data_IF_032290461035
#
_entry.id   IF_032290461035
#
_cell.length_a   1.000
_cell.length_b   1.000
_cell.length_c   1.000
_cell.angle_alpha   90.00
_cell.angle_beta   90.00
_cell.angle_gamma   90.00
#
_symmetry.space_group_name_H-M   'P 1'
#
loop_
_entity.id
_entity.type
_entity.pdbx_description
1 polymer ?
#
# COMPACT_ATOMS: atom_id res chain seq x y z
N UNK A 1 0.09 -33.39 25.32
CA UNK A 1 0.30 -32.05 26.11
C UNK A 1 0.88 -31.16 24.22
N UNK A 2 0.25 -30.03 24.46
CA UNK A 2 0.95 -29.12 23.77
C UNK A 2 1.68 -27.90 24.24
N UNK A 3 2.44 -27.54 23.55
CA UNK A 3 3.76 -26.55 24.15
C UNK A 3 4.40 -25.48 23.13
N UNK A 4 4.29 -24.15 23.28
CA UNK A 4 4.89 -23.41 21.99
C UNK A 4 5.71 -22.40 22.35
N UNK A 5 7.12 -22.61 21.82
CA UNK A 5 8.35 -22.43 22.15
C UNK A 5 8.88 -21.18 21.08
N UNK A 6 9.08 -19.98 21.55
CA UNK A 6 9.62 -19.05 20.74
C UNK A 6 11.00 -19.05 20.66
N UNK A 7 11.95 -18.90 19.90
CA UNK A 7 13.36 -19.04 19.65
C UNK A 7 13.47 -18.25 18.52
N UNK A 8 14.59 -17.39 19.04
CA UNK A 8 14.72 -15.94 17.67
C UNK A 8 13.58 -15.85 16.63
N UNK A 9 13.50 -15.80 15.74
CA UNK A 9 12.41 -15.31 15.02
C UNK A 9 11.56 -15.91 14.82
N UNK A 10 11.42 -17.67 15.25
CA UNK A 10 10.81 -18.64 14.92
C UNK A 10 10.08 -19.75 16.03
N UNK A 11 8.84 -19.58 15.69
CA UNK A 11 7.51 -20.31 16.67
C UNK A 11 7.49 -21.79 16.39
N UNK A 12 7.70 -22.45 17.00
CA UNK A 12 7.29 -23.84 16.97
C UNK A 12 6.34 -24.37 17.94
N UNK A 13 5.53 -25.19 17.60
CA UNK A 13 4.07 -25.91 18.32
C UNK A 13 5.29 -27.47 18.50
N UNK A 14 5.31 -27.84 19.78
CA UNK A 14 5.28 -29.04 20.23
C UNK A 14 4.27 -29.98 20.73
N UNK A 15 3.76 -30.72 19.97
CA UNK A 15 3.06 -32.11 20.99
C UNK A 15 3.67 -32.89 21.24
N UNK A 16 3.13 -33.62 21.81
CA UNK A 16 3.89 -34.91 23.16
C UNK A 16 2.40 -35.39 23.20
N UNK A 17 3.03 -36.53 22.64
CA UNK A 17 1.89 -37.87 22.95
C UNK A 17 2.37 -39.13 23.53
N UNK A 18 2.08 -39.77 24.43
CA UNK A 18 2.82 -41.00 24.67
C UNK A 18 2.63 -42.21 23.88
N UNK A 19 3.65 -42.67 23.75
CA UNK A 19 3.32 -44.20 22.88
C UNK A 19 3.38 -45.42 24.06
N UNK A 20 2.18 -46.42 23.62
CA UNK A 20 1.78 -47.06 24.28
C UNK A 20 2.69 -48.57 23.90
N UNK A 21 2.69 -49.61 24.58
CA UNK A 21 2.50 -51.16 24.35
C UNK A 21 1.84 -51.76 23.39
N UNK A 22 2.13 -52.71 22.55
CA UNK A 22 0.92 -53.30 22.08
C UNK A 22 -0.41 -53.14 23.03
N UNK A 23 -0.47 -53.59 24.09
CA UNK A 23 -1.46 -54.20 24.59
C UNK A 23 -2.55 -52.65 25.22
N UNK A 24 -1.65 -51.73 25.16
CA UNK A 24 -2.07 -49.98 25.33
C UNK A 24 -2.13 -49.98 26.74
N UNK A 25 -1.05 -51.02 27.57
CA UNK A 25 -1.47 -51.03 29.17
C UNK A 25 -0.23 -49.86 29.87
N UNK A 26 1.11 -50.24 29.31
CA UNK A 26 2.52 -49.31 29.45
C UNK A 26 2.66 -48.26 28.69
N UNK A 27 3.25 -47.02 29.67
CA UNK A 27 3.89 -46.03 28.38
C UNK A 27 5.35 -46.47 28.19
N UNK A 28 5.54 -46.91 27.09
CA UNK A 28 7.13 -47.31 26.11
C UNK A 28 7.47 -46.17 26.03
N UNK A 29 7.13 -45.20 25.74
CA UNK A 29 7.84 -44.02 25.16
C UNK A 29 6.85 -42.56 25.17
N UNK A 30 7.54 -41.45 24.10
CA UNK A 30 6.81 -40.65 24.00
C UNK A 30 6.99 -40.33 22.01
N UNK A 31 5.98 -39.76 21.72
CA UNK A 31 6.17 -39.38 20.19
C UNK A 31 6.20 -37.29 20.44
N UNK A 32 6.83 -36.93 20.01
CA UNK A 32 6.86 -35.46 20.08
C UNK A 32 7.31 -35.18 18.53
N UNK A 33 5.95 -34.46 18.02
CA UNK A 33 6.27 -34.04 16.82
C UNK A 33 5.91 -32.14 16.83
N UNK A 34 7.00 -31.84 15.90
CA UNK A 34 7.73 -30.46 16.27
C UNK A 34 7.06 -29.44 14.66
N UNK A 35 6.35 -29.04 14.92
CA UNK A 35 6.19 -27.97 13.78
C UNK A 35 6.20 -26.64 13.99
N UNK A 36 7.08 -26.44 12.47
CA UNK A 36 7.07 -24.69 12.27
C UNK A 36 6.19 -24.27 11.80
N UNK A 37 5.24 -23.11 12.91
CA UNK A 37 4.54 -22.39 12.65
C UNK A 37 4.26 -20.63 12.34
N UNK A 38 5.78 -20.84 11.72
CA UNK A 38 5.88 -19.38 12.35
C UNK A 38 5.48 -18.29 10.66
N UNK A 39 5.35 -18.79 10.05
CA UNK A 39 4.87 -18.23 8.77
C UNK A 39 3.13 -18.59 8.98
N UNK A 40 2.94 -19.14 9.54
CA UNK A 40 1.46 -19.22 9.87
C UNK A 40 0.64 -18.26 11.07
N UNK A 41 1.54 -17.93 11.93
CA UNK A 41 1.48 -16.82 13.15
C UNK A 41 1.54 -15.95 12.81
N UNK A 42 2.53 -15.60 11.96
CA UNK A 42 2.86 -13.93 11.38
C UNK A 42 1.57 -13.94 10.08
N UNK A 43 1.32 -14.58 9.41
CA UNK A 43 -0.36 -14.77 8.33
C UNK A 43 -1.31 -14.04 9.53
N UNK A 44 -1.50 -15.24 10.71
CA UNK A 44 -2.71 -14.26 11.45
C UNK A 44 -2.34 -13.15 12.49
N UNK A 45 -1.03 -12.94 12.46
CA UNK A 45 -0.92 -11.63 13.62
C UNK A 45 -1.27 -10.41 12.52
N UNK A 46 -0.73 -10.78 11.10
CA UNK A 46 -0.99 -9.80 10.01
C UNK A 46 -2.23 -9.22 9.79
N UNK A 47 -3.38 -10.50 9.92
CA UNK A 47 -4.70 -10.43 9.41
C UNK A 47 -5.53 -9.92 10.72
N UNK A 48 -4.86 -10.04 11.60
CA UNK A 48 -5.72 -9.10 12.82
C UNK A 48 -5.30 -7.59 12.83
N UNK A 49 -3.93 -7.29 12.78
CA UNK A 49 -3.49 -5.86 12.36
C UNK A 49 -4.03 -5.55 11.44
N UNK A 50 -3.93 -5.97 9.97
CA UNK A 50 -5.20 -5.15 9.40
C UNK A 50 -6.24 -4.82 9.00
N UNK A 51 -7.16 -6.01 10.21
CA UNK A 51 -8.77 -5.84 10.48
C UNK A 51 -9.05 -4.19 11.85
N UNK A 52 -7.98 -4.67 12.98
CA UNK A 52 -8.03 -3.87 13.42
C UNK A 52 -7.64 -2.27 12.80
N UNK A 53 -6.67 -2.04 11.97
CA UNK A 53 -6.17 -0.86 11.13
C UNK A 53 -7.56 -0.54 10.62
N UNK A 54 -7.76 -0.95 10.01
CA UNK A 54 -8.89 -0.98 8.78
C UNK A 54 -10.04 -0.20 9.52
N UNK A 55 -10.44 -1.12 11.03
CA UNK A 55 -11.96 -0.88 11.71
C UNK A 55 -11.54 1.01 12.13
N UNK A 56 -10.02 0.79 12.49
CA UNK A 56 -9.84 2.41 13.01
C UNK A 56 -9.92 3.56 11.91
N UNK A 57 -9.41 3.21 11.26
CA UNK A 57 -8.99 4.36 9.69
C UNK A 57 -10.53 4.50 9.17
N UNK A 58 -11.53 3.81 8.74
CA UNK A 58 -13.15 3.74 8.53
C UNK A 58 -13.75 4.33 9.97
N UNK A 59 -13.40 3.78 10.94
CA UNK A 59 -14.27 5.04 12.19
C UNK A 59 -14.00 6.01 12.20
N UNK A 60 -12.60 6.51 11.88
CA UNK A 60 -12.12 8.10 12.13
C UNK A 60 -13.29 9.02 11.41
N UNK A 61 -13.33 8.90 10.08
CA UNK A 61 -13.86 9.66 8.96
C UNK A 61 -15.10 9.48 8.99
N UNK A 62 -16.47 8.39 9.29
CA UNK A 62 -17.51 8.22 9.75
C UNK A 62 -18.21 8.96 11.33
N UNK A 63 -17.30 8.78 12.13
CA UNK A 63 -17.55 9.83 13.45
C UNK A 63 -17.85 11.54 13.23
N UNK A 64 -15.89 11.81 12.13
CA UNK A 64 -16.62 13.31 11.31
C UNK A 64 -17.55 13.13 10.63
N UNK A 65 -17.80 12.71 9.88
CA UNK A 65 -19.54 12.57 8.95
C UNK A 65 -20.39 13.10 9.66
N UNK A 66 -20.42 12.13 10.61
CA UNK A 66 -21.76 11.84 11.47
C UNK A 66 -21.87 13.28 12.46
N UNK A 67 -20.62 13.37 13.30
CA UNK A 67 -20.39 14.59 13.86
C UNK A 67 -20.73 16.18 12.98
N UNK A 68 -20.38 16.06 11.95
CA UNK A 68 -20.81 17.65 10.72
C UNK A 68 -22.13 17.45 10.38
N UNK A 69 -23.01 16.72 10.18
CA UNK A 69 -24.00 16.46 10.00
C UNK A 69 -25.16 16.66 11.31
N UNK A 70 -25.09 16.13 12.78
CA UNK A 70 -25.53 16.46 14.14
C UNK A 70 -25.60 17.70 13.93
N UNK A 71 -24.10 18.53 14.04
CA UNK A 71 -24.36 20.00 14.02
C UNK A 71 -24.94 20.35 12.89
N UNK A 72 -25.07 20.28 11.73
CA UNK A 72 -26.04 21.25 10.98
C UNK A 72 -27.60 20.65 10.89
N UNK A 73 -28.18 19.78 11.71
CA UNK A 73 -29.28 19.07 12.21
C UNK A 73 -29.67 19.92 12.78
N UNK A 74 -29.00 21.02 14.00
CA UNK A 74 -28.93 21.09 15.13
C UNK A 74 -29.71 22.77 14.92
N UNK A 75 -29.32 23.13 14.02
CA UNK A 75 -29.83 24.85 13.28
C UNK A 75 -29.21 26.31 13.77
N UNK A 76 -29.77 26.89 12.99
CA UNK A 76 -28.59 28.03 14.14
C UNK A 76 -27.66 28.49 13.46
N UNK A 77 -27.19 27.71 11.92
CA UNK A 77 -25.69 28.33 11.77
C UNK A 77 -25.64 29.51 10.39
N UNK A 78 -24.90 30.10 10.04
CA UNK A 78 -24.39 30.82 8.96
C UNK A 78 -24.64 29.90 8.13
N UNK A 79 -24.81 30.22 7.13
CA UNK A 79 -24.68 29.52 5.77
C UNK A 79 -23.49 29.35 5.42
N UNK A 80 -22.15 30.19 5.04
CA UNK A 80 -21.09 29.85 5.44
C UNK A 80 -20.53 28.38 6.15
N UNK A 81 -20.82 28.64 7.60
CA UNK A 81 -20.22 27.39 8.23
C UNK A 81 -21.03 26.09 7.86
N UNK A 82 -22.20 26.10 7.28
CA UNK A 82 -23.08 25.22 6.46
C UNK A 82 -22.42 24.60 5.30
N UNK A 83 -21.93 26.01 4.70
CA UNK A 83 -21.35 24.82 3.42
C UNK A 83 -19.46 24.66 3.59
N UNK A 84 -18.96 24.81 4.67
CA UNK A 84 -17.89 24.48 5.23
C UNK A 84 -18.01 22.91 5.89
N UNK A 85 -18.96 22.60 6.83
CA UNK A 85 -19.25 21.59 6.98
C UNK A 85 -19.75 20.54 5.63
N UNK A 86 -20.69 20.93 5.01
CA UNK A 86 -21.05 20.10 3.46
C UNK A 86 -19.64 19.45 3.08
N UNK A 87 -18.73 20.32 2.77
CA UNK A 87 -17.36 20.57 1.99
C UNK A 87 -16.53 19.16 3.33
N UNK A 88 -16.75 19.59 4.03
CA UNK A 88 -15.93 18.61 5.44
C UNK A 88 -16.21 17.03 4.93
N UNK A 89 -17.97 17.10 4.60
CA UNK A 89 -18.08 16.56 4.43
C UNK A 89 -18.07 14.85 3.07
N UNK A 90 -18.19 16.01 2.50
CA UNK A 90 -17.89 15.58 1.21
C UNK A 90 -16.13 14.74 1.21
N UNK A 91 -15.35 15.63 1.80
CA UNK A 91 -13.44 15.78 1.58
C UNK A 91 -13.76 13.96 2.56
N UNK A 92 -14.21 13.62 3.95
CA UNK A 92 -14.29 12.68 4.29
C UNK A 92 -15.07 11.65 4.07
N UNK A 93 -15.78 11.41 3.16
CA UNK A 93 -16.53 10.67 2.17
C UNK A 93 -15.81 10.20 1.20
N UNK A 94 -15.18 11.04 0.02
CA UNK A 94 -14.29 10.71 -0.63
C UNK A 94 -13.17 10.39 -0.48
N UNK A 95 -12.39 10.58 0.92
CA UNK A 95 -11.18 10.04 1.39
C UNK A 95 -11.73 8.53 1.95
N UNK A 96 -12.71 8.07 2.61
CA UNK A 96 -13.76 6.77 2.75
C UNK A 96 -13.78 5.72 1.35
N UNK A 97 -14.33 6.33 0.44
CA UNK A 97 -14.71 5.62 -0.47
C UNK A 97 -12.87 4.96 -1.47
N UNK A 98 -11.90 6.15 -1.40
CA UNK A 98 -10.32 5.60 -1.04
C UNK A 98 -10.04 4.47 -0.85
N UNK A 99 -10.36 4.60 0.83
CA UNK A 99 -9.85 3.65 1.60
C UNK A 99 -10.48 2.05 1.04
N UNK A 100 -12.08 2.52 0.76
CA UNK A 100 -12.60 1.02 0.60
C UNK A 100 -11.85 0.77 -0.91
N UNK A 101 -11.28 1.26 -1.65
CA UNK A 101 -11.03 1.10 -2.45
C UNK A 101 -9.59 -0.04 -2.79
N UNK A 102 -8.79 0.92 -1.59
CA UNK A 102 -7.64 0.46 -1.65
C UNK A 102 -7.45 -1.03 -0.86
N UNK A 103 -8.58 -1.21 -0.13
CA UNK A 103 -8.61 -2.41 1.01
C UNK A 103 -9.18 -3.57 -0.23
N UNK A 104 -9.84 -3.24 -1.42
CA UNK A 104 -10.70 -4.11 -2.19
C UNK A 104 -9.47 -4.70 -3.14
N UNK A 105 -8.77 -3.74 -3.82
CA UNK A 105 -7.56 -4.16 -4.57
C UNK A 105 -6.60 -4.30 -3.88
N UNK A 106 -6.14 -4.29 -2.19
CA UNK A 106 -5.50 -5.15 -1.79
C UNK A 106 -5.37 -5.92 -1.85
N UNK A 107 -7.19 -6.51 -1.18
CA UNK A 107 -7.39 -8.17 -1.01
C UNK A 107 -7.69 -8.65 -2.28
N UNK A 108 -7.78 -8.01 -3.33
CA UNK A 108 -7.48 -9.20 -4.72
C UNK A 108 -6.35 -9.59 -4.96
N UNK A 109 -5.25 -8.91 -4.37
CA UNK A 109 -3.67 -9.27 -4.87
C UNK A 109 -3.54 -10.02 -3.75
N UNK A 110 -3.96 -10.60 -2.37
CA UNK A 110 -3.68 -11.45 -1.94
C UNK A 110 -4.35 -12.49 -1.54
N UNK A 111 -5.09 -12.98 -2.86
CA UNK A 111 -5.79 -13.80 -3.27
C UNK A 111 -5.19 -14.87 -3.94
N UNK A 112 -4.44 -15.74 -3.61
CA UNK A 112 -3.34 -17.17 -4.28
C UNK A 112 -4.75 -17.50 -5.33
N UNK A 113 -6.11 -17.55 -5.50
CA UNK A 113 -7.26 -18.44 -6.42
C UNK A 113 -7.43 -17.22 -7.23
N UNK A 114 -6.97 -16.16 -7.59
CA UNK A 114 -7.82 -14.87 -8.28
C UNK A 114 -6.78 -15.25 -10.07
N UNK A 115 -8.10 -15.26 -10.53
CA UNK A 115 -6.85 -14.99 -12.05
C UNK A 115 -7.21 -13.40 -12.79
N UNK A 116 -6.21 -13.29 -13.08
CA UNK A 116 -5.47 -12.42 -13.58
C UNK A 116 -5.55 -12.17 -15.63
N UNK A 117 -6.04 -10.98 -15.57
CA UNK A 117 -6.01 -10.99 -16.80
C UNK A 117 -4.25 -10.50 -17.54
N UNK A 118 -3.31 -11.02 -18.02
CA UNK A 118 -2.38 -10.66 -18.45
C UNK A 118 -2.15 -10.75 -20.01
N UNK A 119 -2.04 -9.16 -19.88
CA UNK A 119 -1.79 -9.13 -21.72
C UNK A 119 -0.45 -7.98 -22.01
N UNK A 120 0.09 -7.74 -23.04
CA UNK A 120 0.96 -6.71 -23.84
C UNK A 120 0.54 -5.58 -23.33
N UNK A 121 1.22 -4.64 -22.48
CA UNK A 121 0.72 -3.71 -22.00
C UNK A 121 2.18 -2.59 -22.17
N UNK A 122 1.98 -1.29 -22.85
CA UNK A 122 2.82 -0.20 -23.08
C UNK A 122 3.13 0.79 -21.43
N UNK A 123 4.44 0.65 -20.80
CA UNK A 123 4.27 1.58 -19.75
C UNK A 123 4.50 2.61 -19.87
N UNK A 124 4.73 2.94 -21.05
CA UNK A 124 4.61 4.51 -21.52
C UNK A 124 3.22 5.28 -21.29
N UNK A 125 2.21 4.43 -22.13
CA UNK A 125 1.09 4.75 -22.25
C UNK A 125 0.28 5.02 -20.88
N UNK A 126 0.56 3.81 -19.96
CA UNK A 126 0.02 4.10 -18.79
C UNK A 126 0.22 4.80 -18.14
N UNK A 127 1.82 5.58 -17.70
CA UNK A 127 2.43 6.36 -17.33
C UNK A 127 1.47 7.78 -17.66
N UNK A 128 1.33 7.91 -19.25
CA UNK A 128 0.85 9.17 -19.87
C UNK A 128 -0.86 9.35 -19.11
N UNK A 129 -1.69 8.37 -19.62
CA UNK A 129 -2.25 8.09 -18.96
C UNK A 129 -3.12 8.28 -17.45
N UNK A 130 -2.30 7.77 -16.49
CA UNK A 130 -2.39 8.02 -14.68
C UNK A 130 -1.56 9.05 -14.67
N UNK A 131 -1.06 10.37 -15.18
CA UNK A 131 -0.33 11.70 -15.07
C UNK A 131 -1.38 12.37 -15.37
N UNK A 132 -2.32 12.04 -16.65
CA UNK A 132 -3.71 12.82 -17.03
C UNK A 132 -4.74 12.57 -15.59
N UNK A 133 -4.56 11.81 -15.11
CA UNK A 133 -5.29 11.65 -13.99
C UNK A 133 -5.20 12.48 -12.74
N UNK A 134 -3.51 12.73 -12.68
CA UNK A 134 -3.39 13.16 -11.54
C UNK A 134 -3.29 14.75 -11.75
N UNK A 135 -3.27 14.99 -12.67
CA UNK A 135 -2.58 16.58 -13.28
C UNK A 135 -3.63 18.03 -12.56
N UNK A 136 -4.82 17.97 -12.04
CA UNK A 136 -5.15 18.64 -11.56
C UNK A 136 -5.04 18.82 -10.28
N UNK A 137 -4.58 17.66 -9.46
CA UNK A 137 -3.78 17.86 -7.97
C UNK A 137 -2.81 18.23 -8.19
N UNK A 138 -2.25 18.00 -9.15
CA UNK A 138 -0.54 18.57 -9.40
C UNK A 138 -0.73 20.27 -9.48
N UNK A 139 -1.58 20.38 -10.26
CA UNK A 139 -1.81 22.11 -11.01
C UNK A 139 -2.58 22.95 -9.48
N UNK A 140 -3.09 22.43 -8.33
CA UNK A 140 -3.71 22.85 -7.51
C UNK A 140 -2.41 23.46 -6.46
N UNK A 141 -0.95 22.26 -6.55
CA UNK A 141 -0.05 22.62 -5.77
C UNK A 141 0.96 23.48 -6.37
N UNK A 142 0.74 23.87 -7.73
CA UNK A 142 1.66 24.20 -8.71
C UNK A 142 2.74 23.49 -8.92
N UNK A 143 2.98 22.06 -9.05
CA UNK A 143 3.73 21.19 -9.06
C UNK A 143 3.79 20.80 -10.38
N UNK A 144 4.95 20.93 -11.17
CA UNK A 144 5.15 20.10 -12.70
C UNK A 144 5.53 18.98 -12.81
N UNK A 145 4.72 18.10 -13.46
CA UNK A 145 4.60 17.00 -14.02
C UNK A 145 5.14 16.74 -15.27
N UNK A 146 6.47 15.89 -15.49
CA UNK A 146 7.36 15.60 -16.94
C UNK A 146 7.35 14.10 -16.91
N UNK A 147 6.58 14.09 -17.97
CA UNK A 147 6.93 12.41 -18.71
C UNK A 147 7.79 12.16 -19.84
N UNK A 148 9.02 11.51 -19.47
CA UNK A 148 9.89 11.11 -20.66
C UNK A 148 10.10 10.12 -20.73
N UNK A 149 11.42 9.37 -21.69
CA UNK A 149 11.64 8.36 -22.37
C UNK A 149 11.33 8.04 -23.43
N UNK A 150 10.89 5.90 -23.45
CA UNK A 150 10.63 5.13 -24.73
C UNK A 150 9.43 4.61 -24.12
N UNK A 151 8.76 4.41 -25.31
CA UNK A 151 7.52 2.90 -24.87
C UNK A 151 8.34 2.01 -24.63
N UNK A 152 8.22 0.87 -23.94
CA UNK A 152 8.40 -0.13 -23.21
C UNK A 152 7.39 -1.38 -22.77
N UNK A 153 7.21 -2.47 -23.50
CA UNK A 153 5.71 -3.43 -23.45
C UNK A 153 6.70 -4.22 -22.56
N UNK A 154 5.77 -4.40 -21.45
CA UNK A 154 5.88 -6.28 -20.39
C UNK A 154 4.63 -7.01 -21.21
N UNK A 155 4.62 -8.41 -20.57
CA UNK A 155 3.49 -8.49 -20.11
C UNK A 155 2.83 -8.13 -18.72
N UNK A 156 1.76 -8.32 -18.34
CA UNK A 156 1.37 -7.79 -16.91
C UNK A 156 -0.14 -7.30 -17.30
N UNK A 157 -0.31 -7.23 -15.63
CA UNK A 157 -1.92 -6.82 -15.78
C UNK A 157 -2.23 -5.46 -15.57
N UNK A 158 -3.03 -4.97 -16.60
CA UNK A 158 -3.00 -3.42 -16.66
C UNK A 158 -3.23 -2.69 -15.70
N UNK A 159 -4.53 -3.34 -15.32
CA UNK A 159 -5.46 -2.59 -14.32
C UNK A 159 -4.17 -2.56 -12.79
N UNK A 160 -3.79 -3.49 -12.46
CA UNK A 160 -2.93 -3.29 -11.42
C UNK A 160 -1.19 -2.59 -11.72
N UNK A 161 -0.60 -2.32 -12.83
CA UNK A 161 0.18 -1.13 -13.73
C UNK A 161 -0.48 -0.37 -13.08
N UNK A 162 -0.99 0.20 -13.96
CA UNK A 162 -1.92 1.92 -13.69
C UNK A 162 -2.56 2.03 -12.37
N UNK A 163 -2.60 1.26 -11.28
CA UNK A 163 -2.60 1.12 -9.70
C UNK A 163 -1.00 1.71 -9.55
N UNK A 164 -0.12 1.26 -9.48
CA UNK A 164 1.47 1.09 -9.34
C UNK A 164 1.61 2.65 -9.86
N UNK A 165 1.93 3.20 -10.49
CA UNK A 165 1.84 4.38 -11.35
C UNK A 165 1.41 5.07 -10.25
N UNK A 166 -0.17 5.14 -10.71
CA UNK A 166 -0.82 6.02 -10.53
C UNK A 166 -0.65 6.51 -8.60
N UNK A 167 -0.40 5.45 -7.99
CA UNK A 167 -0.37 5.67 -6.42
C UNK A 167 1.39 6.29 -6.20
N UNK A 168 2.30 6.18 -7.16
CA UNK A 168 3.55 6.80 -7.21
C UNK A 168 3.93 8.50 -7.23
N UNK A 169 2.57 8.21 -8.33
CA UNK A 169 2.55 10.00 -8.79
C UNK A 169 1.56 10.34 -7.70
N UNK A 170 0.61 10.13 -7.22
CA UNK A 170 -0.17 10.42 -6.56
C UNK A 170 0.76 10.73 -5.41
N UNK A 171 1.46 9.93 -4.63
CA UNK A 171 2.21 10.19 -3.42
C UNK A 171 3.28 11.31 -3.55
N UNK A 172 4.01 11.45 -5.21
CA UNK A 172 4.72 12.24 -5.48
C UNK A 172 4.57 13.45 -5.28
N UNK A 173 2.91 13.75 -5.67
CA UNK A 173 2.58 15.29 -5.43
C UNK A 173 1.82 15.61 -4.31
N UNK A 174 1.50 14.57 -3.49
CA UNK A 174 0.97 14.65 -2.16
C UNK A 174 1.98 15.25 -1.31
N UNK A 175 3.65 14.61 -1.30
CA UNK A 175 4.40 14.80 -0.47
C UNK A 175 5.57 15.92 -1.21
N UNK A 176 4.80 16.40 -2.19
CA UNK A 176 5.91 17.34 -2.95
C UNK A 176 6.07 18.91 -1.80
N UNK A 177 6.44 19.78 -2.49
CA UNK A 177 6.61 20.92 -1.92
C UNK A 177 5.61 21.94 -3.29
N UNK A 178 4.83 23.13 -2.71
CA UNK A 178 4.56 23.88 -3.46
C UNK A 178 5.61 24.54 -4.62
N UNK A 179 5.17 24.95 -6.08
CA UNK A 179 6.31 24.89 -7.05
C UNK A 179 7.38 24.01 -7.35
N UNK A 180 7.05 22.63 -6.90
CA UNK A 180 7.79 21.61 -7.25
C UNK A 180 7.87 20.81 -8.55
N UNK A 181 8.68 19.70 -8.42
CA UNK A 181 8.44 18.99 -9.84
C UNK A 181 8.52 17.38 -9.14
N UNK A 182 8.05 16.42 -10.70
CA UNK A 182 7.70 15.02 -10.63
C UNK A 182 8.50 14.62 -12.23
N UNK A 183 9.46 14.01 -12.17
CA UNK A 183 9.91 13.44 -13.07
C UNK A 183 9.50 11.86 -13.49
N UNK A 184 8.85 11.51 -14.50
CA UNK A 184 8.15 10.38 -14.34
C UNK A 184 9.12 9.60 -15.51
N UNK A 185 9.80 9.15 -16.05
CA UNK A 185 10.97 8.30 -17.12
C UNK A 185 10.64 6.80 -17.02
N UNK A 186 10.64 6.29 -18.45
CA UNK A 186 10.39 5.07 -19.36
C UNK A 186 11.62 4.84 -19.55
N UNK A 187 12.56 3.77 -19.15
CA UNK A 187 13.91 3.40 -19.72
C UNK A 187 13.32 2.02 -19.89
N UNK A 188 14.17 1.58 -21.04
CA UNK A 188 14.14 0.15 -21.87
C UNK A 188 15.72 -0.19 -21.53
N UNK A 189 15.83 -1.01 -21.61
CA UNK A 189 17.54 -2.05 -21.68
C UNK A 189 17.17 -3.40 -22.30
N UNK A 190 18.10 -4.27 -22.32
CA UNK A 190 17.71 -5.59 -23.30
C UNK A 190 16.74 -6.35 -22.42
N UNK A 191 16.54 -6.59 -20.96
CA UNK A 191 16.17 -7.71 -20.41
C UNK A 191 15.06 -7.19 -19.87
N UNK A 192 14.96 -5.61 -19.43
CA UNK A 192 14.05 -5.05 -18.57
C UNK A 192 13.19 -3.51 -19.23
N UNK A 193 12.04 -3.48 -18.90
CA UNK A 193 11.61 -2.20 -18.54
C UNK A 193 11.62 -1.67 -16.92
N UNK A 194 11.67 -0.41 -17.10
CA UNK A 194 12.29 0.74 -15.90
C UNK A 194 11.44 1.74 -16.01
N UNK A 195 10.20 2.28 -14.70
CA UNK A 195 9.70 2.99 -14.64
C UNK A 195 10.13 3.51 -13.10
N UNK A 196 10.66 5.01 -13.09
CA UNK A 196 11.01 5.94 -12.20
C UNK A 196 10.25 7.07 -12.09
N UNK A 197 9.74 6.92 -10.97
CA UNK A 197 9.25 8.29 -10.41
C UNK A 197 10.21 8.82 -9.47
N UNK A 198 10.14 10.54 -9.85
CA UNK A 198 11.39 11.00 -9.14
C UNK A 198 10.60 12.51 -8.34
N UNK A 199 10.40 12.91 -7.30
CA UNK A 199 9.59 14.55 -7.00
C UNK A 199 11.22 14.93 -6.36
N UNK A 200 10.18 16.16 -6.18
CA UNK A 200 11.20 16.76 -5.28
C UNK A 200 10.84 17.62 -4.31
N UNK A 201 10.19 17.00 -3.60
CA UNK A 201 9.52 16.84 -2.60
C UNK A 201 10.05 16.63 -1.19
N UNK A 202 9.89 16.31 0.15
CA UNK A 202 10.16 16.35 1.46
C UNK A 202 11.10 15.39 1.75
N UNK A 203 10.72 14.30 0.26
CA UNK A 203 11.61 13.11 0.84
C UNK A 203 11.26 12.26 2.31
N UNK A 204 12.33 11.26 2.47
CA UNK A 204 11.57 10.12 3.40
C UNK A 204 12.86 10.18 4.45
N UNK A 205 12.97 10.03 5.67
CA UNK A 205 13.68 9.41 6.82
C UNK A 205 14.51 8.50 6.33
N UNK A 206 15.81 8.16 6.47
CA UNK A 206 16.52 6.42 5.81
C UNK A 206 15.77 5.71 6.80
N UNK A 207 15.67 5.63 8.25
CA UNK A 207 15.03 4.99 9.67
C UNK A 207 13.34 4.69 8.87
N UNK A 208 12.91 5.32 8.33
CA UNK A 208 11.74 4.52 7.57
C UNK A 208 11.77 4.35 6.25
N UNK A 209 12.39 4.51 5.28
CA UNK A 209 12.03 3.90 3.84
C UNK A 209 12.30 2.30 3.79
N UNK A 210 12.47 1.72 4.55
CA UNK A 210 12.38 -0.01 4.99
C UNK A 210 10.58 -0.27 4.99
N UNK A 211 9.97 0.72 5.64
CA UNK A 211 8.72 0.62 5.99
C UNK A 211 7.79 1.22 5.20
N UNK A 212 8.43 2.38 4.34
CA UNK A 212 7.34 3.30 3.77
C UNK A 212 6.30 1.68 2.93
N UNK A 213 6.43 0.83 2.83
CA UNK A 213 5.74 -0.28 2.38
C UNK A 213 5.23 -1.08 3.29
N UNK A 214 4.60 -1.12 4.48
CA UNK A 214 4.23 -1.67 5.52
C UNK A 214 2.38 -1.01 4.81
N UNK A 215 1.89 -1.65 5.34
CA UNK A 215 0.06 -1.33 5.55
C UNK A 215 -0.07 -0.48 6.33
N UNK A 216 -0.76 0.67 6.47
CA UNK A 216 -0.64 1.94 7.23
C UNK A 216 0.11 2.41 7.71
N UNK A 217 1.19 2.21 7.30
CA UNK A 217 2.32 2.88 7.83
C UNK A 217 2.66 4.58 6.88
N UNK A 218 2.92 5.16 8.05
CA UNK A 218 3.34 6.83 7.68
C UNK A 218 4.10 7.41 8.77
N UNK A 219 5.08 7.82 7.78
CA UNK A 219 6.14 8.35 8.79
C UNK A 219 5.80 9.31 10.02
N UNK A 220 4.76 10.53 9.15
CA UNK A 220 3.97 11.18 11.07
C UNK A 220 2.96 10.90 10.25
N UNK A 221 1.90 10.81 11.20
CA UNK A 221 0.28 10.81 11.49
C UNK A 221 0.11 11.76 11.84
N UNK A 222 0.61 12.91 11.98
CA UNK A 222 0.09 14.43 12.58
C UNK A 222 -0.01 15.03 11.24
N UNK A 223 1.03 15.31 10.28
CA UNK A 223 0.92 16.09 9.02
C UNK A 223 0.36 15.68 8.11
N UNK A 224 0.33 14.34 8.04
CA UNK A 224 -0.63 13.25 7.28
C UNK A 224 -1.85 13.01 7.31
N UNK A 225 -2.48 13.63 8.21
CA UNK A 225 -4.49 13.74 7.99
C UNK A 225 -4.19 15.27 7.43
N UNK A 226 -3.28 16.01 7.14
CA UNK A 226 -3.58 17.37 6.74
C UNK A 226 -3.62 16.68 4.88
N UNK A 227 -2.17 15.89 4.42
CA UNK A 227 -2.27 15.28 3.27
C UNK A 227 -3.42 14.22 2.51
N UNK A 228 -4.45 13.52 3.72
CA UNK A 228 -5.61 12.70 3.52
C UNK A 228 -4.45 11.13 2.29
N UNK A 229 -3.58 10.91 3.09
CA UNK A 229 -2.77 9.64 2.40
C UNK A 229 -3.81 7.86 3.62
N UNK A 230 -4.65 7.17 2.87
CA UNK A 230 -4.98 5.94 3.41
C UNK A 230 -3.38 5.29 4.24
N UNK A 231 -2.54 5.66 3.63
CA UNK A 231 -0.96 4.65 3.79
C UNK A 231 -1.18 3.01 3.23
N UNK A 232 -1.67 2.90 2.32
CA UNK A 232 -2.19 1.58 1.53
C UNK A 232 -1.72 1.88 0.16
N UNK A 233 -1.58 2.88 -1.07
CA UNK A 233 -1.01 3.07 -1.95
C UNK A 233 0.25 2.74 -2.33
N UNK A 234 1.30 2.86 -1.31
CA UNK A 234 2.26 1.94 -1.51
C UNK A 234 2.87 0.59 -1.35
N UNK A 235 2.38 0.13 -0.65
CA UNK A 235 1.65 -1.63 -0.20
C UNK A 235 1.43 -2.22 -1.83
N UNK A 236 0.25 -1.36 -2.05
CA UNK A 236 -0.17 -1.49 -3.19
C UNK A 236 0.76 -1.85 -4.47
N UNK A 237 1.65 -0.93 -4.27
CA UNK A 237 2.97 -0.68 -5.09
C UNK A 237 3.48 -2.15 -5.26
N UNK A 238 4.00 -2.32 -3.65
CA UNK A 238 4.77 -3.54 -3.39
C UNK A 238 4.29 -4.95 -3.81
N UNK A 239 3.10 -4.91 -3.69
CA UNK A 239 1.92 -6.48 -4.18
C UNK A 239 1.64 -6.54 -5.17
N UNK A 240 1.53 -5.79 -6.19
CA UNK A 240 1.79 -5.42 -7.66
C UNK A 240 3.02 -5.64 -8.24
N UNK A 241 4.41 -5.02 -7.47
CA UNK A 241 4.83 -5.81 -8.23
C UNK A 241 6.04 -7.39 -7.88
N UNK A 242 5.43 -7.77 -6.47
CA UNK A 242 5.11 -8.93 -6.47
C UNK A 242 4.91 -9.92 -7.25
N UNK A 243 3.70 -9.60 -8.03
CA UNK A 243 2.92 -10.55 -8.90
C UNK A 243 3.78 -10.28 -10.10
N UNK A 244 4.12 -9.35 -10.50
CA UNK A 244 4.87 -8.76 -11.80
C UNK A 244 6.33 -9.27 -11.67
N UNK A 245 6.84 -10.00 -10.32
CA UNK A 245 8.18 -10.38 -10.70
C UNK A 245 9.26 -9.14 -10.70
N UNK A 246 8.84 -8.39 -10.40
CA UNK A 246 9.51 -6.60 -10.45
C UNK A 246 10.06 -6.24 -8.84
N UNK A 247 11.07 -5.63 -9.52
CA UNK A 247 12.14 -5.19 -8.47
C UNK A 247 11.71 -3.69 -7.87
N UNK A 248 11.60 -3.38 -6.65
CA UNK A 248 11.44 -1.97 -6.17
C UNK A 248 12.59 -1.60 -5.27
N UNK A 249 13.00 -0.42 -5.88
CA UNK A 249 14.33 0.30 -5.75
C UNK A 249 13.63 2.09 -5.18
N UNK A 250 14.08 2.11 -3.67
CA UNK A 250 13.91 3.92 -3.44
C UNK A 250 15.31 4.16 -3.09
N UNK A 251 15.11 5.65 -3.49
CA UNK A 251 16.59 6.82 -3.25
C UNK A 251 15.86 7.51 -2.53
N UNK A 252 15.63 8.27 -1.57
CA UNK A 252 15.44 9.14 -0.96
C UNK A 252 16.32 9.99 0.48
N UNK A 253 16.22 11.27 0.36
CA UNK A 253 16.94 11.88 1.07
C UNK A 253 15.99 13.26 1.72
N UNK A 254 16.25 13.15 2.81
CA UNK A 254 15.19 14.32 3.79
C UNK A 254 15.02 15.61 3.05
N UNK A 255 14.31 16.47 2.73
CA UNK A 255 14.57 17.73 2.30
C UNK A 255 14.88 17.53 1.18
N UNK A 256 14.96 16.76 0.11
CA UNK A 256 15.63 17.20 -1.31
C UNK A 256 15.14 16.02 -2.84
N UNK A 257 13.81 15.43 -1.81
CA UNK A 257 12.68 14.69 -2.41
C UNK A 257 13.24 13.00 -2.80
N UNK A 258 12.43 12.06 -3.26
CA UNK A 258 12.45 10.79 -3.67
C UNK A 258 12.21 10.08 -4.84
N UNK A 259 12.96 9.25 -4.87
CA UNK A 259 12.98 8.42 -6.41
C UNK A 259 12.52 7.00 -5.68
N UNK A 260 11.37 6.54 -6.53
CA UNK A 260 11.28 5.37 -6.79
C UNK A 260 10.95 4.16 -8.16
N UNK A 261 11.60 3.43 -8.19
CA UNK A 261 11.88 2.50 -9.38
C UNK A 261 11.73 1.60 -9.55
N UNK A 262 10.77 0.87 -9.96
CA UNK A 262 10.23 -0.19 -10.32
C UNK A 262 10.68 -0.93 -11.97
N UNK A 263 12.05 -1.93 -11.35
CA UNK A 263 12.18 -2.85 -12.64
C UNK A 263 11.17 -3.47 -13.17
N UNK A 264 10.74 -4.14 -14.25
CA UNK A 264 10.24 -4.96 -15.02
C UNK A 264 10.86 -6.00 -15.42
N UNK A 265 10.44 -7.41 -15.51
CA UNK A 265 11.28 -8.18 -17.03
C UNK A 265 10.44 -8.08 -18.15
N UNK A 266 10.94 -7.99 -19.15
CA UNK A 266 10.76 -7.97 -20.46
C UNK A 266 10.77 -9.63 -20.71
N UNK A 267 9.11 -10.20 -21.24
CA UNK A 267 8.95 -11.77 -22.04
C UNK A 267 9.62 -11.24 -22.87
N UNK A 268 10.73 -12.57 -23.15
CA UNK A 268 11.29 -12.98 -24.55
C UNK A 268 9.80 -13.16 -25.67
#
# INVERSE_FOLDING_TARGET
EELTLQRENRTYKLIANPAYDDNQEEVIGAVIVILDETESIKRENFRREFTANVSHELKTPLTSISGFAELMMGGGMPDETVMDFSKSIYDEASRLISLVNDIINLSSLDDENMEFDWEMIDLYQIASEEIGHIQAAADKKDVKIRLSGVHGNITGVRRIVSEMIYNLCDNAVKYNREHGSIDVNIATTTNHVIVSVQDTGIGIPEADQSRIFERFYRVDKSHSKAVGGTGLGLSIVKHGAQLHNAQIKVSSKLDKGTTITLRFRKHA
#
